data_IF_941251868676
#
_entry.id   IF_941251868676
#
_cell.length_a   1.000
_cell.length_b   1.000
_cell.length_c   1.000
_cell.angle_alpha   90.00
_cell.angle_beta   90.00
_cell.angle_gamma   90.00
#
_symmetry.space_group_name_H-M   'P 1'
#
loop_
_entity.id
_entity.type
_entity.pdbx_description
1 polymer ?
#
# COMPACT_ATOMS: atom_id res chain seq x y z
N UNK A 1 -15.64 -27.88 -31.05
CA UNK A 1 -13.75 -27.48 -29.71
C UNK A 1 -14.25 -26.30 -29.63
N UNK A 2 -15.31 -25.45 -28.09
CA UNK A 2 -15.11 -24.54 -27.57
C UNK A 2 -13.96 -23.89 -26.75
N UNK A 3 -13.35 -23.42 -26.94
CA UNK A 3 -12.08 -22.91 -26.29
C UNK A 3 -12.85 -22.42 -25.44
N UNK A 4 -12.68 -22.33 -24.01
CA UNK A 4 -12.37 -22.20 -22.93
C UNK A 4 -11.55 -21.41 -22.71
N UNK A 5 -11.58 -20.25 -22.50
CA UNK A 5 -10.35 -19.24 -22.37
C UNK A 5 -10.60 -19.18 -21.04
N UNK A 6 -9.45 -19.26 -20.41
CA UNK A 6 -9.48 -19.63 -18.67
C UNK A 6 -9.94 -18.11 -18.19
N UNK A 7 -11.26 -18.04 -17.84
CA UNK A 7 -11.75 -16.71 -16.83
C UNK A 7 -10.99 -16.60 -15.55
N UNK A 8 -9.89 -16.15 -15.46
CA UNK A 8 -9.02 -15.95 -14.29
C UNK A 8 -10.09 -15.00 -13.32
N UNK A 9 -11.14 -16.02 -12.83
CA UNK A 9 -11.73 -15.18 -11.88
C UNK A 9 -11.15 -14.89 -10.37
N UNK A 10 -10.97 -13.65 -10.80
CA UNK A 10 -10.34 -12.48 -9.49
C UNK A 10 -11.38 -12.39 -8.52
N UNK A 11 -11.68 -13.63 -7.50
CA UNK A 11 -12.78 -13.75 -6.60
C UNK A 11 -12.74 -12.30 -5.81
N UNK A 12 -13.65 -11.73 -6.40
CA UNK A 12 -13.62 -10.44 -5.02
C UNK A 12 -13.43 -10.66 -3.74
N UNK A 13 -12.94 -9.36 -2.83
CA UNK A 13 -12.53 -9.79 -1.67
C UNK A 13 -14.12 -9.54 -0.65
N UNK A 14 -13.84 -10.22 0.50
CA UNK A 14 -14.91 -9.99 1.88
C UNK A 14 -14.63 -8.96 1.95
N UNK A 15 -15.17 -7.78 2.93
CA UNK A 15 -15.34 -6.70 3.41
C UNK A 15 -14.44 -6.86 4.48
N UNK A 16 -14.13 -7.86 5.34
CA UNK A 16 -13.27 -8.17 6.29
C UNK A 16 -12.16 -8.38 5.82
N UNK A 17 -11.21 -9.19 4.95
CA UNK A 17 -10.22 -9.40 3.90
C UNK A 17 -9.87 -8.02 3.71
N UNK A 18 -10.56 -6.99 2.71
CA UNK A 18 -10.53 -5.47 2.62
C UNK A 18 -10.02 -4.36 3.83
N UNK A 19 -10.88 -4.88 5.10
CA UNK A 19 -10.21 -3.85 5.57
C UNK A 19 -8.99 -4.76 6.72
N UNK A 20 -8.67 -5.77 6.56
CA UNK A 20 -7.58 -6.24 6.96
C UNK A 20 -6.05 -5.91 5.96
N UNK A 21 -6.48 -6.13 4.88
CA UNK A 21 -5.17 -5.36 4.00
C UNK A 21 -5.37 -4.07 3.90
N UNK A 22 -5.77 -3.10 3.86
CA UNK A 22 -5.89 -1.92 4.32
C UNK A 22 -5.27 -1.44 5.32
N UNK A 23 -5.63 -2.19 7.01
CA UNK A 23 -4.38 -2.30 7.64
C UNK A 23 -3.42 -2.50 7.30
N UNK A 24 -3.18 -3.77 7.21
CA UNK A 24 -1.33 -4.03 7.09
C UNK A 24 -0.89 -3.22 5.40
N UNK A 25 -1.60 -2.40 4.41
CA UNK A 25 -0.89 -1.18 4.13
C UNK A 25 -0.59 0.00 4.77
N UNK A 26 -1.13 0.59 5.40
CA UNK A 26 -0.33 1.42 6.94
C UNK A 26 0.32 0.95 7.82
N UNK A 27 0.32 -0.38 8.29
CA UNK A 27 0.55 -0.86 9.48
C UNK A 27 2.30 -1.41 8.50
N UNK A 28 2.77 -1.24 7.33
CA UNK A 28 3.82 -1.21 6.50
C UNK A 28 5.14 -0.30 7.10
N UNK A 29 4.24 0.80 7.61
CA UNK A 29 5.59 2.09 7.85
C UNK A 29 6.84 1.35 9.29
N UNK A 30 5.76 0.51 10.17
CA UNK A 30 6.33 -0.29 10.69
C UNK A 30 7.76 -1.10 10.56
N UNK A 31 7.52 -1.60 9.11
CA UNK A 31 9.07 -2.18 8.43
C UNK A 31 10.39 -0.73 8.56
N UNK A 32 10.08 0.46 8.40
CA UNK A 32 11.27 1.58 9.61
C UNK A 32 11.97 1.34 9.85
N UNK A 33 11.07 0.76 11.32
CA UNK A 33 11.70 0.49 12.45
C UNK A 33 13.42 -0.70 12.31
N UNK A 34 13.27 -1.56 11.31
CA UNK A 34 14.42 -2.35 11.03
C UNK A 34 15.16 -1.97 9.64
N UNK A 35 14.56 -1.57 8.76
CA UNK A 35 15.19 -0.96 7.45
C UNK A 35 15.33 0.81 7.41
N UNK A 36 15.02 1.76 8.21
CA UNK A 36 15.00 2.58 8.18
C UNK A 36 14.12 3.35 6.94
N UNK A 37 14.14 2.86 6.25
CA UNK A 37 13.48 3.22 5.01
C UNK A 37 12.53 2.75 4.08
N UNK A 38 12.43 1.27 4.38
CA UNK A 38 11.37 0.52 3.37
C UNK A 38 10.10 0.32 3.51
N UNK A 39 9.56 0.95 4.75
CA UNK A 39 8.38 0.86 5.21
C UNK A 39 6.89 1.54 3.38
N UNK A 40 7.25 2.19 2.99
CA UNK A 40 6.63 2.48 2.08
C UNK A 40 6.73 1.55 0.67
N UNK A 41 7.41 0.58 0.81
CA UNK A 41 7.19 -0.24 0.09
C UNK A 41 6.36 -1.80 -0.08
N UNK A 42 6.14 -1.64 1.45
CA UNK A 42 4.86 -2.31 1.99
C UNK A 42 3.16 -2.04 0.81
N UNK A 43 2.55 -0.53 1.65
CA UNK A 43 1.28 -0.59 1.00
C UNK A 43 1.59 -0.62 -0.82
N UNK A 44 2.66 -0.41 -1.47
CA UNK A 44 3.33 -0.33 -2.63
C UNK A 44 2.67 -2.22 -3.22
N UNK A 45 3.33 -2.87 -2.95
CA UNK A 45 3.54 -3.84 -2.93
C UNK A 45 1.62 -4.19 -3.11
N UNK A 46 1.32 -4.10 -1.47
CA UNK A 46 -0.21 -4.63 -2.11
C UNK A 46 -1.21 -3.65 -2.42
N UNK A 47 -0.86 -2.60 -3.23
CA UNK A 47 -1.29 -2.05 -4.63
C UNK A 47 -1.39 -2.51 -5.56
N UNK A 48 0.01 -3.05 -5.95
CA UNK A 48 -0.03 -3.83 -7.15
C UNK A 48 -0.53 -4.98 -6.85
N UNK A 49 -0.74 -5.79 -6.11
CA UNK A 49 -1.45 -7.07 -6.17
C UNK A 49 -3.00 -7.03 -5.85
N UNK A 50 -3.60 -6.14 -5.12
CA UNK A 50 -4.68 -5.89 -4.90
C UNK A 50 -5.89 -4.72 -6.42
N UNK A 51 -4.70 -4.33 -6.45
CA UNK A 51 -5.31 -3.14 -7.29
C UNK A 51 -6.41 -3.41 -8.41
N UNK A 52 -6.27 -4.53 -8.82
CA UNK A 52 -7.28 -5.17 -9.92
C UNK A 52 -8.65 -5.98 -9.71
N UNK A 53 -8.38 -6.45 -7.64
CA UNK A 53 -9.47 -7.18 -7.00
C UNK A 53 -10.53 -6.00 -6.18
N UNK A 54 -9.81 -5.17 -5.59
CA UNK A 54 -10.42 -4.51 -4.68
C UNK A 54 -10.30 -2.58 -4.73
N UNK A 55 -11.01 -2.01 -5.12
CA UNK A 55 -10.93 -0.65 -5.26
C UNK A 55 -10.87 0.14 -4.19
N UNK A 56 -11.22 -0.62 -2.80
CA UNK A 56 -10.79 -0.32 -1.25
C UNK A 56 -9.55 -0.77 -1.06
N UNK A 57 -9.26 -1.31 -0.91
CA UNK A 57 -7.81 -1.92 -0.81
C UNK A 57 -6.79 -1.04 -1.47
N UNK A 58 -6.99 -0.75 -2.60
CA UNK A 58 -5.67 0.05 -3.97
C UNK A 58 -5.67 1.46 -3.21
N UNK A 59 -7.18 1.91 -2.71
CA UNK A 59 -7.27 3.07 -2.32
C UNK A 59 -6.61 3.61 -0.81
N UNK A 60 -6.89 2.88 -0.12
CA UNK A 60 -6.23 2.79 1.10
C UNK A 60 -4.46 2.08 1.23
N UNK A 61 -4.34 1.36 0.11
CA UNK A 61 -2.87 1.58 0.41
C UNK A 61 -2.03 2.81 -0.06
N UNK A 62 -2.36 2.94 -1.51
CA UNK A 62 -2.23 4.25 -1.93
C UNK A 62 -1.92 5.76 -1.08
N UNK A 63 -3.13 5.53 -0.32
CA UNK A 63 -3.08 6.47 0.69
C UNK A 63 -2.22 6.45 1.55
N UNK A 64 -2.36 5.49 2.45
CA UNK A 64 -0.89 4.97 3.08
C UNK A 64 0.51 5.22 2.37
N UNK A 65 0.50 4.88 1.26
CA UNK A 65 1.96 5.06 0.97
C UNK A 65 2.12 7.03 0.74
N UNK A 66 1.11 7.48 -0.13
CA UNK A 66 1.36 8.74 -0.43
C UNK A 66 1.79 9.49 1.08
N UNK A 67 0.82 8.94 2.31
CA UNK A 67 1.06 9.70 3.40
C UNK A 67 2.38 9.21 4.30
N UNK A 68 2.83 8.46 4.00
CA UNK A 68 4.58 7.86 4.55
C UNK A 68 5.73 8.84 3.42
N UNK A 69 5.26 9.22 2.40
CA UNK A 69 5.94 9.72 1.40
C UNK A 69 5.92 11.14 2.00
N UNK A 70 4.84 11.91 2.34
CA UNK A 70 4.62 13.10 2.31
C UNK A 70 5.68 13.41 3.87
N UNK A 71 5.48 12.28 4.90
CA UNK A 71 6.10 12.48 6.18
C UNK A 71 7.76 12.46 5.69
N UNK A 72 8.12 11.89 4.81
CA UNK A 72 9.67 11.63 4.87
C UNK A 72 10.35 12.81 4.37
N UNK A 73 9.21 12.90 3.01
CA UNK A 73 9.60 14.53 2.72
C UNK A 73 9.87 15.70 3.28
N UNK A 74 8.71 15.90 3.59
CA UNK A 74 8.29 16.97 4.55
C UNK A 74 8.86 17.11 5.88
N UNK A 75 8.92 16.15 6.67
CA UNK A 75 9.89 15.94 7.38
C UNK A 75 11.47 15.67 7.46
N UNK A 76 11.93 15.00 6.54
CA UNK A 76 12.66 15.82 6.36
C UNK A 76 13.85 16.67 5.75
N UNK A 77 12.66 18.18 5.30
CA UNK A 77 13.06 18.88 4.45
C UNK A 77 12.69 19.90 5.70
N UNK A 78 11.68 19.95 6.54
CA UNK A 78 11.39 20.45 7.65
C UNK A 78 12.93 20.13 8.62
N UNK A 79 13.69 19.06 8.91
CA UNK A 79 14.68 19.10 9.63
C UNK A 79 15.96 19.87 9.18
N UNK A 80 15.86 19.24 7.91
CA UNK A 80 17.07 19.98 6.87
C UNK A 80 17.29 21.33 7.00
N UNK A 81 16.28 21.78 6.60
CA UNK A 81 16.01 23.31 7.09
C UNK A 81 16.15 24.21 8.43
N UNK A 82 16.10 23.50 9.58
CA UNK A 82 15.81 23.79 10.85
C UNK A 82 17.07 23.74 11.37
N UNK A 83 18.10 23.31 10.94
CA UNK A 83 19.58 22.51 10.90
C UNK A 83 20.86 23.08 10.02
N UNK A 84 20.22 24.02 8.95
CA UNK A 84 21.04 24.75 7.98
C UNK A 84 21.31 26.03 8.72
#
# INVERSE_FOLDING_TARGET
MSEQIPQTNLTPLSPSEERQWAMIAHLGVLVNLFSGILGPLVPLIIYMIYKDRSRYVAYQSLQGLIFQIIWWVGGGVFTGVAWA
#
